data_IF_782079382811
#
_entry.id   IF_782079382811
#
_cell.length_a   1.000
_cell.length_b   1.000
_cell.length_c   1.000
_cell.angle_alpha   90.00
_cell.angle_beta   90.00
_cell.angle_gamma   90.00
#
_symmetry.space_group_name_H-M   'P 1'
#
loop_
_entity.id
_entity.type
_entity.pdbx_description
1 polymer ?
#
# COMPACT_ATOMS: atom_id res chain seq x y z
N UNK A 1 7.56 -7.08 26.91
CA UNK A 1 6.40 -8.04 26.20
C UNK A 1 6.45 -7.82 24.71
N UNK A 2 7.84 -7.92 23.70
CA UNK A 2 7.72 -7.50 22.40
C UNK A 2 7.64 -9.03 21.64
N UNK A 3 7.82 -10.14 21.99
CA UNK A 3 8.03 -11.45 21.36
C UNK A 3 6.67 -12.00 20.36
N UNK A 4 5.67 -11.90 20.21
CA UNK A 4 4.51 -12.55 20.28
C UNK A 4 3.51 -12.00 18.84
N UNK A 5 4.20 -11.19 17.99
CA UNK A 5 3.17 -10.63 16.82
C UNK A 5 3.86 -11.74 15.42
N UNK A 6 3.18 -13.23 15.55
CA UNK A 6 3.20 -14.01 15.16
C UNK A 6 3.38 -13.85 13.69
N UNK A 7 4.63 -13.81 13.43
CA UNK A 7 4.80 -13.28 11.60
C UNK A 7 3.74 -14.22 10.63
N UNK A 8 2.57 -13.38 10.42
CA UNK A 8 1.85 -14.41 9.51
C UNK A 8 2.17 -13.73 7.65
N UNK A 9 2.83 -14.94 7.31
CA UNK A 9 3.27 -15.12 6.05
C UNK A 9 3.44 -13.98 4.79
N UNK A 10 4.64 -14.11 4.14
CA UNK A 10 4.94 -13.23 2.92
C UNK A 10 3.82 -13.23 1.88
N UNK A 11 2.74 -12.45 1.54
CA UNK A 11 1.88 -12.56 0.58
C UNK A 11 2.23 -11.92 -0.51
N UNK A 12 3.34 -11.13 -0.58
CA UNK A 12 3.86 -10.08 -1.62
C UNK A 12 5.08 -10.87 -2.39
N UNK A 13 5.65 -11.36 -3.44
CA UNK A 13 6.71 -11.65 -4.24
C UNK A 13 7.67 -10.18 -4.38
N UNK A 14 7.31 -9.14 -3.78
CA UNK A 14 8.09 -7.84 -3.76
C UNK A 14 9.15 -8.52 -3.14
N UNK A 15 10.39 -8.13 -4.36
CA UNK A 15 11.87 -8.19 -4.12
C UNK A 15 12.61 -6.91 -3.48
N UNK A 16 12.09 -5.91 -3.43
CA UNK A 16 12.37 -5.02 -2.24
C UNK A 16 11.74 -4.83 -0.99
N UNK A 17 11.68 -5.72 -0.58
CA UNK A 17 10.55 -5.69 0.57
C UNK A 17 11.61 -4.97 2.01
N UNK A 18 10.84 -4.29 2.47
CA UNK A 18 11.62 -4.24 4.01
C UNK A 18 11.11 -5.43 4.75
N UNK A 19 12.24 -4.78 6.33
CA UNK A 19 11.63 -5.50 7.28
C UNK A 19 9.88 -5.47 8.36
N UNK A 20 9.45 -5.79 8.93
CA UNK A 20 8.55 -5.32 10.11
C UNK A 20 8.60 -4.48 10.51
N UNK A 21 10.09 -4.28 11.23
CA UNK A 21 10.72 -3.24 12.36
C UNK A 21 10.56 -1.91 11.39
N UNK A 22 11.11 -1.96 10.36
CA UNK A 22 11.62 -1.18 9.60
C UNK A 22 10.39 -0.54 8.40
N UNK A 23 9.11 -1.40 8.34
CA UNK A 23 8.05 -0.72 7.49
C UNK A 23 6.97 -0.08 8.93
N UNK A 24 7.29 -0.70 10.17
CA UNK A 24 6.43 -0.14 10.96
C UNK A 24 6.88 1.42 11.36
N UNK A 25 8.29 1.88 11.31
CA UNK A 25 9.21 2.59 12.28
C UNK A 25 8.44 3.95 10.55
N UNK A 26 9.04 3.18 9.23
CA UNK A 26 8.10 4.39 9.13
C UNK A 26 6.86 4.60 8.89
N UNK A 27 6.12 3.89 8.78
CA UNK A 27 4.42 4.32 9.20
C UNK A 27 4.37 5.10 10.74
N UNK A 28 5.03 4.96 11.52
CA UNK A 28 5.36 5.53 12.65
C UNK A 28 5.59 6.65 12.56
N UNK A 29 6.91 7.46 11.70
CA UNK A 29 7.44 8.77 11.03
C UNK A 29 6.45 9.16 10.75
N UNK A 30 5.46 8.48 9.27
CA UNK A 30 4.82 8.95 8.36
C UNK A 30 3.80 9.45 9.02
N UNK A 31 3.00 9.26 10.30
CA UNK A 31 1.63 9.44 10.71
C UNK A 31 2.15 10.18 11.78
N UNK A 32 3.18 10.27 12.97
CA UNK A 32 3.38 11.52 13.75
C UNK A 32 3.94 12.50 13.16
N UNK A 33 4.66 12.69 11.91
CA UNK A 33 5.09 13.95 11.48
C UNK A 33 4.71 14.35 10.57
N UNK A 34 3.34 13.94 10.34
CA UNK A 34 2.90 14.03 9.10
C UNK A 34 3.37 14.37 7.59
N UNK A 35 4.29 13.16 7.76
CA UNK A 35 5.13 13.88 6.36
C UNK A 35 5.37 11.73 6.01
N UNK A 36 4.80 11.29 4.61
CA UNK A 36 4.83 10.61 3.81
C UNK A 36 5.81 10.34 2.75
N UNK A 37 6.82 10.83 2.38
CA UNK A 37 7.64 11.08 1.60
C UNK A 37 8.32 9.64 1.56
N UNK A 38 8.63 9.52 2.94
CA UNK A 38 9.44 8.01 2.66
C UNK A 38 9.25 6.94 2.37
N UNK A 39 7.58 7.12 2.68
CA UNK A 39 6.79 6.14 2.85
C UNK A 39 6.22 5.59 0.83
N UNK A 40 6.35 6.99 0.31
CA UNK A 40 5.75 7.32 -0.95
C UNK A 40 7.10 6.81 -1.93
N UNK A 41 8.28 6.90 -1.96
CA UNK A 41 9.29 6.86 -2.41
C UNK A 41 9.63 5.02 -2.22
N UNK A 42 9.41 4.50 -1.28
CA UNK A 42 9.56 3.19 -1.25
C UNK A 42 8.18 2.21 -1.58
N UNK A 43 7.21 2.99 -1.76
CA UNK A 43 5.62 2.17 -2.36
C UNK A 43 5.63 2.21 -3.36
N UNK A 44 6.47 3.50 -4.39
CA UNK A 44 6.46 3.91 -5.80
C UNK A 44 7.25 2.78 -6.34
N UNK A 45 7.99 1.54 -6.25
CA UNK A 45 8.64 0.31 -6.40
C UNK A 45 7.10 -0.94 -6.57
N UNK A 46 6.82 -1.00 -5.22
CA UNK A 46 5.47 -1.63 -5.09
C UNK A 46 4.51 -1.19 -5.91
N UNK A 47 3.97 -0.01 -6.23
CA UNK A 47 2.96 0.09 -7.07
C UNK A 47 3.38 -0.21 -8.45
N UNK A 48 4.44 0.25 -8.89
CA UNK A 48 5.01 -0.08 -9.92
C UNK A 48 4.74 -1.73 -10.34
N UNK A 49 5.14 -2.09 -9.47
CA UNK A 49 5.10 -3.82 -9.20
C UNK A 49 3.52 -4.53 -9.50
N UNK A 50 2.90 -3.45 -9.21
CA UNK A 50 1.26 -4.23 -9.04
C UNK A 50 0.43 -3.65 -10.34
N UNK A 51 1.16 -2.30 -10.93
CA UNK A 51 -0.03 -1.47 -12.12
C UNK A 51 1.04 -2.84 -13.37
N UNK A 52 2.32 -3.30 -13.10
CA UNK A 52 2.11 -4.21 -14.56
C UNK A 52 1.64 -5.78 -14.07
N UNK A 53 1.46 -6.04 -12.99
CA UNK A 53 0.38 -7.38 -12.83
C UNK A 53 -0.89 -6.93 -12.86
N UNK A 54 -1.35 -5.88 -12.77
CA UNK A 54 -2.86 -5.42 -13.15
C UNK A 54 -3.23 -4.94 -14.63
N UNK A 55 -2.22 -4.74 -15.16
CA UNK A 55 -1.89 -4.52 -16.70
C UNK A 55 -2.65 -5.93 -17.48
N UNK A 56 -1.68 -6.62 -17.04
CA UNK A 56 -1.45 -7.74 -17.69
C UNK A 56 -3.47 -9.01 -17.15
N UNK A 57 -3.56 -8.80 -16.21
CA UNK A 57 -4.78 -9.44 -15.67
C UNK A 57 -5.70 -8.65 -15.57
N UNK A 58 -5.90 -7.51 -16.22
CA UNK A 58 -7.12 -6.67 -16.26
C UNK A 58 -7.12 -5.58 -18.01
N UNK A 59 -6.62 -6.26 -18.51
CA UNK A 59 -6.28 -5.33 -19.96
C UNK A 59 -7.47 -4.42 -20.33
N UNK A 60 -8.52 -4.64 -19.79
CA UNK A 60 -9.94 -3.50 -20.05
C UNK A 60 -9.71 -2.50 -19.24
N UNK A 61 -9.14 -2.16 -18.32
CA UNK A 61 -9.05 -0.66 -17.82
C UNK A 61 -7.86 -0.39 -18.05
N UNK A 62 -7.94 1.10 -18.62
CA UNK A 62 -6.89 2.10 -19.21
C UNK A 62 -6.79 3.16 -18.69
N UNK A 63 -6.11 3.37 -17.82
CA UNK A 63 -5.10 4.35 -16.96
C UNK A 63 -4.02 4.25 -17.58
N UNK A 64 -3.44 5.59 -17.70
CA UNK A 64 -2.28 6.25 -17.61
C UNK A 64 -1.51 5.66 -16.63
N UNK A 65 0.34 5.58 -16.64
CA UNK A 65 1.07 5.35 -15.61
C UNK A 65 0.85 6.26 -14.07
N UNK A 66 0.59 7.53 -14.74
CA UNK A 66 0.28 8.82 -13.45
C UNK A 66 -1.25 8.58 -13.08
N UNK A 67 -2.13 8.11 -13.41
CA UNK A 67 -3.47 7.60 -13.24
C UNK A 67 -3.46 6.88 -12.17
N UNK A 68 -2.62 5.57 -12.63
CA UNK A 68 -2.20 4.01 -11.98
C UNK A 68 -1.12 4.77 -10.35
N UNK A 69 -0.59 6.14 -10.77
CA UNK A 69 0.38 6.02 -9.25
C UNK A 69 -0.66 6.96 -8.56
N UNK A 70 -1.50 8.10 -8.86
CA UNK A 70 -2.59 8.47 -8.25
C UNK A 70 -3.61 7.86 -7.39
N UNK A 71 -4.13 7.30 -8.28
CA UNK A 71 -5.05 5.38 -7.98
C UNK A 71 -4.73 5.25 -6.96
N UNK A 72 -3.31 4.83 -6.69
CA UNK A 72 -2.13 4.33 -5.40
C UNK A 72 -2.20 4.75 -4.35
N UNK A 73 -2.02 5.98 -4.44
CA UNK A 73 -1.70 7.09 -3.18
C UNK A 73 -2.90 7.64 -2.74
N UNK A 74 -4.32 7.79 -3.26
CA UNK A 74 -5.28 8.40 -2.85
C UNK A 74 -5.58 7.63 -1.65
N UNK A 75 -5.70 6.88 -1.39
CA UNK A 75 -5.66 5.52 0.14
C UNK A 75 -4.45 5.41 1.04
N UNK A 76 -3.38 6.07 0.52
CA UNK A 76 -2.11 6.23 1.77
C UNK A 76 -2.64 6.46 3.15
N UNK A 77 -3.07 7.80 3.09
CA UNK A 77 -3.01 8.33 5.02
C UNK A 77 -3.94 7.90 5.58
N UNK A 78 -5.13 7.38 4.96
CA UNK A 78 -6.04 6.08 5.47
C UNK A 78 -5.22 4.77 5.86
N UNK A 79 -4.31 4.04 4.82
CA UNK A 79 -4.14 3.32 5.06
C UNK A 79 -3.25 3.69 5.84
N UNK A 80 -2.03 4.03 6.39
CA UNK A 80 -0.60 4.65 7.36
C UNK A 80 -1.60 4.82 8.34
N UNK A 81 -2.80 5.69 9.05
CA UNK A 81 -3.38 6.07 9.86
C UNK A 81 -4.22 4.56 11.10
N UNK A 82 -4.61 3.57 9.27
CA UNK A 82 -5.20 2.11 10.35
C UNK A 82 -4.80 1.45 10.54
N UNK A 83 -3.34 1.16 9.67
CA UNK A 83 -2.23 0.17 9.81
C UNK A 83 -1.30 0.68 11.17
N UNK A 84 -1.08 2.23 12.19
CA UNK A 84 -0.52 2.62 12.61
C UNK A 84 -1.58 2.05 14.06
N UNK A 85 -2.70 2.21 13.80
CA UNK A 85 -3.82 1.75 14.53
C UNK A 85 -3.61 0.67 15.46
N UNK A 86 -3.76 -0.27 14.18
CA UNK A 86 -3.63 -1.65 14.54
C UNK A 86 -2.07 -2.21 15.10
N UNK A 87 -1.33 -1.26 14.36
CA UNK A 87 0.24 -1.86 15.50
C UNK A 87 0.12 -1.51 16.84
N UNK A 88 -0.41 -0.08 17.28
CA UNK A 88 -0.69 0.07 18.51
C UNK A 88 -1.63 -0.28 19.63
N UNK A 89 -2.18 -1.45 18.61
CA UNK A 89 -3.02 -2.08 19.30
C UNK A 89 -2.45 -3.83 19.70
N UNK A 90 -1.77 -3.99 19.07
CA UNK A 90 -0.96 -4.96 18.89
C UNK A 90 -1.76 -6.04 18.19
N UNK A 91 -2.26 -5.74 16.81
CA UNK A 91 -3.93 -6.62 16.15
C UNK A 91 -3.08 -6.72 14.62
N UNK A 92 -2.20 -7.25 14.38
CA UNK A 92 -1.18 -6.74 13.20
C UNK A 92 -0.10 -7.83 13.44
N UNK A 93 -0.23 -8.93 12.26
CA UNK A 93 0.86 -9.73 12.26
C UNK A 93 1.57 -9.61 10.88
N UNK A 94 1.10 -8.58 9.50
CA UNK A 94 1.63 -8.32 8.48
C UNK A 94 1.99 -7.21 8.58
N UNK A 95 3.22 -7.07 7.61
CA UNK A 95 4.04 -6.30 6.85
C UNK A 95 3.03 -4.89 5.84
N UNK A 96 3.23 -3.76 6.64
CA UNK A 96 2.54 -2.74 5.80
C UNK A 96 2.62 -2.89 4.42
N UNK A 97 3.76 -3.13 3.63
CA UNK A 97 3.60 -3.15 1.97
C UNK A 97 2.49 -4.13 1.63
N UNK A 98 2.46 -5.69 2.65
CA UNK A 98 1.28 -6.27 2.25
C UNK A 98 -0.56 -5.93 2.60
N UNK A 99 -0.50 -4.96 3.58
CA UNK A 99 -1.82 -4.40 3.98
C UNK A 99 -1.91 -3.15 2.84
N UNK A 100 -1.15 -2.90 2.38
CA UNK A 100 -0.90 -1.22 1.46
C UNK A 100 -1.45 -1.90 0.21
N UNK A 101 -0.99 -3.24 -0.47
CA UNK A 101 -1.62 -4.15 -1.68
C UNK A 101 -2.94 -3.66 -2.17
N UNK A 102 -3.78 -4.14 -0.85
CA UNK A 102 -5.01 -4.40 -1.06
C UNK A 102 -5.76 -2.76 -1.55
N UNK A 103 -5.13 -1.65 -0.98
CA UNK A 103 -5.69 -0.05 -0.82
C UNK A 103 -5.18 0.33 -2.46
N UNK A 104 -4.03 -0.36 -2.85
CA UNK A 104 -3.68 0.04 -4.54
C UNK A 104 -4.42 -0.62 -5.43
N UNK A 105 -4.71 -2.17 -5.11
CA UNK A 105 -5.54 -2.49 -6.05
C UNK A 105 -6.94 -2.02 -6.07
N UNK A 106 -7.64 -1.61 -4.82
CA UNK A 106 -8.81 -1.04 -4.66
C UNK A 106 -8.96 0.29 -5.51
N UNK A 107 -8.02 1.36 -5.13
CA UNK A 107 -7.73 2.81 -5.69
C UNK A 107 -7.63 2.01 -7.37
N UNK A 108 -7.11 1.50 -7.95
CA UNK A 108 -7.15 1.16 -9.56
C UNK A 108 -8.57 0.90 -9.69
N UNK A 109 -9.69 0.12 -9.10
CA UNK A 109 -10.82 0.02 -9.82
C UNK A 109 -12.16 1.21 -9.25
N UNK A 110 -11.79 2.29 -7.98
CA UNK A 110 -11.93 2.68 -7.96
C UNK A 110 -12.02 4.69 -8.95
N UNK A 111 -10.54 4.22 -9.04
CA UNK A 111 -10.31 5.86 -10.52
C UNK A 111 -10.68 5.40 -11.16
N UNK A 112 -10.40 3.76 -12.17
CA UNK A 112 -11.24 3.60 -13.36
C UNK A 112 -12.97 3.40 -13.22
N UNK A 113 -13.69 3.45 -12.25
CA UNK A 113 -14.87 3.31 -12.37
C UNK A 113 -15.21 5.10 -12.49
N UNK A 114 -14.91 5.72 -11.77
CA UNK A 114 -14.98 7.21 -11.52
C UNK A 114 -14.76 7.71 -13.06
N UNK A 115 -13.83 7.47 -13.89
CA UNK A 115 -13.32 7.72 -15.34
C UNK A 115 -14.25 6.94 -16.17
N UNK A 116 -14.79 5.78 -15.85
CA UNK A 116 -16.04 5.48 -16.42
C UNK A 116 -17.81 6.14 -16.73
N UNK A 117 -17.73 6.27 -15.45
CA UNK A 117 -18.65 6.93 -15.25
C UNK A 117 -18.86 8.16 -15.09
N UNK A 118 -17.86 8.98 -15.83
CA UNK A 118 -18.07 10.66 -16.27
C UNK A 118 -17.94 10.61 -18.06
N UNK A 119 -18.44 8.85 -18.63
CA UNK A 119 -18.60 9.39 -19.89
C UNK A 119 -20.00 9.33 -20.14
#
# INVERSE_FOLDING_TARGET
MEDDIKQLGEYTNWPQRKTFKEEKEMVRIAVENHEDNAMRKYLTTLIKYWIEDFKINQPQIKLTEEEFLEASLMYLELGLKQYYKRVKEGNIGFKFSTYFEWFIRQGFLDYFKQKDGNR
#
